data_IF_078113364108
#
_entry.id   IF_078113364108
#
_cell.length_a   1.000
_cell.length_b   1.000
_cell.length_c   1.000
_cell.angle_alpha   90.00
_cell.angle_beta   90.00
_cell.angle_gamma   90.00
#
_symmetry.space_group_name_H-M   'P 1'
#
loop_
_entity.id
_entity.type
_entity.pdbx_description
1 polymer ?
#
# COMPACT_ATOMS: atom_id res chain seq x y z
N UNK A 1 -22.36 20.90 12.52
CA UNK A 1 -21.26 20.71 11.86
C UNK A 1 -20.44 18.93 11.46
N UNK A 2 -20.41 18.52 10.55
CA UNK A 2 -20.65 17.51 9.73
C UNK A 2 -19.58 16.82 10.47
N UNK A 3 -19.21 15.11 10.06
CA UNK A 3 -18.53 14.32 10.91
C UNK A 3 -17.27 14.58 9.79
N UNK A 4 -17.24 14.88 9.07
CA UNK A 4 -15.82 15.15 8.07
C UNK A 4 -14.72 16.79 8.78
N UNK A 5 -15.64 17.76 9.09
CA UNK A 5 -15.42 18.70 9.54
C UNK A 5 -14.84 18.44 10.99
N UNK A 6 -15.91 17.76 11.98
CA UNK A 6 -14.94 17.29 13.47
C UNK A 6 -13.98 16.38 12.76
N UNK A 7 -13.67 15.58 12.09
CA UNK A 7 -12.60 14.95 12.00
C UNK A 7 -11.10 15.72 11.36
N UNK A 8 -11.29 16.90 10.58
CA UNK A 8 -10.73 17.15 10.05
C UNK A 8 -9.76 18.17 11.50
N UNK A 9 -11.13 18.62 12.07
CA UNK A 9 -10.38 19.64 13.26
C UNK A 9 -9.42 18.76 14.50
N UNK A 10 -9.97 17.27 14.50
CA UNK A 10 -9.31 16.38 15.42
C UNK A 10 -8.06 16.33 14.79
N UNK A 11 -7.52 16.42 13.52
CA UNK A 11 -6.57 15.67 12.95
C UNK A 11 -5.80 17.40 13.32
N UNK A 12 -5.91 18.55 12.99
CA UNK A 12 -5.60 20.09 12.82
C UNK A 12 -5.21 19.76 14.73
N UNK A 13 -5.69 19.50 15.31
CA UNK A 13 -5.34 19.61 17.25
C UNK A 13 -4.35 18.47 17.30
N UNK A 14 -4.37 16.91 16.57
CA UNK A 14 -3.13 16.39 17.04
C UNK A 14 -1.89 17.01 16.28
N UNK A 15 -1.69 17.39 14.93
CA UNK A 15 -0.89 18.34 14.19
C UNK A 15 -0.37 19.02 15.30
N UNK A 16 -1.24 20.02 15.76
CA UNK A 16 -0.76 20.92 16.73
C UNK A 16 0.25 20.67 17.92
N UNK A 17 -0.67 19.66 18.38
CA UNK A 17 0.08 18.59 19.76
C UNK A 17 1.77 17.59 19.48
N UNK A 18 1.58 17.06 17.67
CA UNK A 18 3.13 16.00 17.64
C UNK A 18 3.93 17.31 17.48
N UNK A 19 3.71 18.32 17.04
CA UNK A 19 4.61 19.38 16.06
C UNK A 19 5.36 18.76 15.33
N UNK A 20 6.70 18.15 15.06
CA UNK A 20 7.88 18.31 14.56
C UNK A 20 8.24 16.63 14.42
N UNK A 21 6.63 16.11 15.10
CA UNK A 21 7.04 14.51 15.19
C UNK A 21 6.02 13.95 13.72
N UNK A 22 6.42 12.80 13.17
CA UNK A 22 5.58 12.30 11.95
C UNK A 22 4.40 11.80 12.33
N UNK A 23 3.43 11.93 11.76
CA UNK A 23 1.94 11.32 11.66
C UNK A 23 1.86 10.20 10.79
N UNK A 24 1.64 8.92 11.04
CA UNK A 24 1.42 8.07 10.13
C UNK A 24 -0.48 7.91 10.47
N UNK A 25 -1.36 8.80 9.58
CA UNK A 25 -2.64 8.27 9.73
C UNK A 25 -2.93 6.76 9.34
N UNK A 26 -3.47 5.83 10.21
CA UNK A 26 -4.29 4.64 9.92
C UNK A 26 -5.63 4.49 10.32
N UNK A 27 -6.89 4.28 9.50
CA UNK A 27 -8.31 4.33 9.46
C UNK A 27 -8.74 5.95 9.81
N UNK A 28 -8.07 6.79 9.20
CA UNK A 28 -8.26 8.11 9.06
C UNK A 28 -9.04 8.49 7.92
N UNK A 29 -9.92 8.64 7.76
CA UNK A 29 -10.27 9.63 6.34
C UNK A 29 -9.36 10.40 5.37
N UNK A 30 -8.99 9.87 4.43
CA UNK A 30 -7.74 10.24 3.72
C UNK A 30 -7.53 11.50 3.26
N UNK A 31 -9.23 12.33 3.18
CA UNK A 31 -9.44 13.59 2.48
C UNK A 31 -8.59 14.54 4.58
N UNK A 32 -8.90 13.87 5.05
CA UNK A 32 -8.72 14.51 6.20
C UNK A 32 -7.46 14.91 7.06
N UNK A 33 -6.81 13.98 6.09
CA UNK A 33 -5.07 13.84 6.22
C UNK A 33 -4.44 14.83 5.22
N UNK A 34 -5.22 15.99 4.73
CA UNK A 34 -3.90 16.39 4.08
C UNK A 34 -3.50 17.60 4.56
N UNK A 35 -2.36 17.53 4.34
CA UNK A 35 -1.36 18.70 5.10
C UNK A 35 -1.19 18.30 6.67
N UNK A 36 -2.14 17.48 7.04
CA UNK A 36 -1.72 17.01 8.16
C UNK A 36 -1.36 16.29 8.92
N UNK A 37 -1.14 15.10 7.90
CA UNK A 37 -0.50 13.69 8.34
C UNK A 37 0.61 13.50 6.96
N UNK A 38 2.05 12.94 7.98
CA UNK A 38 2.90 12.64 6.66
C UNK A 38 2.95 11.44 5.90
N UNK A 39 1.97 10.95 6.32
CA UNK A 39 1.60 9.51 6.28
C UNK A 39 0.46 9.11 6.05
N UNK A 40 -0.13 8.21 5.20
CA UNK A 40 -1.03 8.01 5.12
C UNK A 40 -1.76 6.60 4.38
N UNK A 41 -2.58 5.61 5.41
CA UNK A 41 -3.06 4.52 5.06
C UNK A 41 -3.93 4.92 3.59
N UNK A 42 -3.76 4.44 2.50
CA UNK A 42 -4.38 4.27 1.39
C UNK A 42 -5.89 3.61 1.01
N UNK A 43 -5.47 2.58 1.81
CA UNK A 43 -6.66 1.05 1.67
C UNK A 43 -7.02 0.48 2.76
N UNK A 44 -7.79 -0.36 2.53
CA UNK A 44 -8.08 -1.15 3.58
C UNK A 44 -6.80 -2.40 4.08
N UNK A 45 -6.95 -3.23 5.49
CA UNK A 45 -5.82 -3.87 5.43
C UNK A 45 -5.53 -4.97 4.44
N UNK A 46 -4.56 -5.34 3.76
CA UNK A 46 -4.52 -6.80 3.29
C UNK A 46 -4.18 -7.86 4.15
N UNK A 47 -5.02 -8.78 3.51
CA UNK A 47 -5.53 -10.23 4.10
C UNK A 47 -4.32 -11.00 3.71
N UNK A 48 -4.77 -12.08 4.23
CA UNK A 48 -3.98 -13.83 4.08
C UNK A 48 -4.38 -14.17 3.33
N UNK A 49 -5.78 -13.89 2.57
CA UNK A 49 -6.31 -14.30 1.78
C UNK A 49 -6.41 -12.89 0.10
N UNK A 50 -6.55 -13.55 -0.46
CA UNK A 50 -6.62 -12.45 -2.44
C UNK A 50 -7.48 -11.49 -1.82
N UNK A 51 -9.04 -11.94 -1.47
CA UNK A 51 -10.31 -11.04 -1.40
C UNK A 51 -10.90 -11.95 0.22
N UNK A 52 -11.91 -10.49 0.76
CA UNK A 52 -12.64 -11.22 1.56
C UNK A 52 -13.60 -12.18 1.29
N UNK A 53 -12.97 -13.00 2.69
CA UNK A 53 -14.43 -13.92 2.86
C UNK A 53 -15.37 -13.85 3.24
N UNK A 54 -16.66 -15.07 3.13
CA UNK A 54 -17.80 -14.43 2.88
C UNK A 54 -18.21 -14.68 4.31
N UNK A 55 -17.95 -15.27 5.16
CA UNK A 55 -18.34 -14.75 6.43
C UNK A 55 -17.75 -13.53 7.37
N UNK A 56 -17.02 -12.89 6.79
CA UNK A 56 -16.68 -11.27 7.05
C UNK A 56 -17.55 -10.22 6.34
N UNK A 57 -18.42 -10.76 4.89
CA UNK A 57 -19.51 -9.99 4.31
C UNK A 57 -20.86 -9.78 5.65
N UNK A 58 -20.80 -10.69 6.13
CA UNK A 58 -21.92 -11.23 7.44
C UNK A 58 -21.60 -10.04 8.54
N UNK A 59 -20.72 -10.19 9.29
CA UNK A 59 -20.12 -9.81 10.84
C UNK A 59 -19.29 -9.01 11.03
N UNK A 60 -18.58 -8.72 9.43
CA UNK A 60 -17.86 -7.29 10.06
C UNK A 60 -17.91 -6.27 8.85
N UNK A 61 -17.98 -5.13 9.77
CA UNK A 61 -18.09 -3.69 9.29
C UNK A 61 -17.26 -3.40 8.18
N UNK A 62 -15.70 -3.59 8.66
CA UNK A 62 -14.81 -3.65 7.28
C UNK A 62 -13.85 -4.95 6.71
N UNK A 63 -14.25 -4.68 5.51
CA UNK A 63 -13.44 -5.95 4.74
C UNK A 63 -12.31 -5.36 4.52
N UNK A 64 -11.52 -6.66 5.04
CA UNK A 64 -10.17 -7.04 4.70
C UNK A 64 -9.87 -7.93 3.57
N UNK A 65 -9.32 -7.61 2.73
CA UNK A 65 -8.87 -7.67 1.03
C UNK A 65 -7.45 -7.05 0.53
N UNK A 66 -6.72 -8.06 0.58
CA UNK A 66 -5.33 -7.76 -0.21
C UNK A 66 -6.18 -7.08 -1.83
N UNK A 67 -7.19 -7.16 -2.43
CA UNK A 67 -7.40 -7.19 -3.88
C UNK A 67 -7.72 -5.51 -4.34
N UNK A 68 -8.73 -5.37 -2.65
CA UNK A 68 -8.95 -4.31 -2.40
C UNK A 68 -7.81 -3.10 -2.00
N UNK A 69 -7.23 -3.73 -1.29
CA UNK A 69 -5.87 -2.54 -0.75
C UNK A 69 -5.34 -2.84 -1.75
N UNK A 70 -5.18 -3.36 -2.58
CA UNK A 70 -3.92 -2.61 -4.09
C UNK A 70 -4.80 -2.12 -4.82
N UNK A 71 -6.14 -2.04 -5.24
CA UNK A 71 -6.83 -1.62 -5.79
C UNK A 71 -6.88 0.09 -5.16
N UNK A 72 -6.81 0.22 -4.05
CA UNK A 72 -7.11 1.74 -3.73
C UNK A 72 -5.63 2.20 -3.91
N UNK A 73 -4.71 1.43 -3.54
CA UNK A 73 -3.01 1.68 -4.03
C UNK A 73 -2.82 1.87 -5.13
N UNK A 74 -3.48 1.30 -6.17
CA UNK A 74 -3.09 1.91 -7.60
C UNK A 74 -3.73 3.26 -8.03
N UNK A 75 -5.18 3.15 -7.41
CA UNK A 75 -6.37 4.10 -7.83
C UNK A 75 -6.03 5.54 -7.27
N UNK A 76 -5.57 5.28 -5.79
CA UNK A 76 -5.14 7.04 -5.03
C UNK A 76 -3.83 7.05 -5.28
N UNK A 77 -2.91 6.44 -6.19
CA UNK A 77 -1.20 6.80 -6.42
C UNK A 77 -0.79 8.38 -6.37
N UNK A 78 -2.29 9.43 -7.47
CA UNK A 78 -1.85 10.48 -7.52
C UNK A 78 -1.28 11.28 -5.73
N UNK A 79 -2.38 10.14 -5.25
CA UNK A 79 -1.63 11.56 -3.39
C UNK A 79 -0.82 11.20 -2.90
N UNK A 80 0.19 10.36 -3.14
CA UNK A 80 1.20 10.23 -2.96
C UNK A 80 2.26 10.83 -2.96
N UNK A 81 3.02 11.42 -1.94
CA UNK A 81 4.04 12.63 -2.50
C UNK A 81 3.32 14.14 -2.32
N UNK A 82 2.25 14.27 -2.59
CA UNK A 82 1.35 15.56 -2.97
C UNK A 82 0.57 16.04 -1.84
N UNK A 83 -0.52 15.05 -1.14
CA UNK A 83 -1.17 14.78 -0.02
C UNK A 83 -0.70 14.18 1.49
N UNK A 84 0.17 13.26 1.27
CA UNK A 84 0.97 12.93 2.65
C UNK A 84 1.66 11.39 1.73
N UNK A 85 2.69 11.15 1.95
CA UNK A 85 3.23 10.13 1.73
C UNK A 85 2.31 8.49 1.75
N UNK A 86 2.10 7.65 1.00
CA UNK A 86 1.22 6.44 0.87
C UNK A 86 1.22 5.45 1.67
N UNK A 87 0.52 5.32 2.46
CA UNK A 87 0.82 3.91 3.00
C UNK A 87 0.17 2.84 2.32
N UNK A 88 0.78 1.93 1.30
CA UNK A 88 -0.57 0.84 1.32
C UNK A 88 -0.48 -0.56 1.70
N UNK A 89 0.15 -0.38 3.09
CA UNK A 89 -0.14 -1.45 3.56
C UNK A 89 1.35 -2.56 3.74
N UNK A 90 1.10 -3.60 4.49
CA UNK A 90 1.65 -4.97 4.46
C UNK A 90 2.28 -5.72 3.07
N UNK A 91 3.66 -6.06 3.37
CA UNK A 91 3.30 -7.46 1.84
C UNK A 91 3.84 -8.40 2.54
N UNK A 92 3.98 -9.77 2.40
CA UNK A 92 4.51 -10.66 2.74
C UNK A 92 5.47 -11.69 1.47
N UNK A 93 5.86 -12.07 1.84
CA UNK A 93 7.32 -13.34 1.22
C UNK A 93 7.18 -14.28 1.76
N UNK A 94 6.56 -14.70 3.11
CA UNK A 94 6.93 -15.77 3.77
C UNK A 94 5.34 -17.12 3.04
N UNK A 95 5.76 -18.05 3.31
CA UNK A 95 4.63 -18.81 2.56
C UNK A 95 3.78 -19.59 3.79
N UNK A 96 4.22 -19.82 4.98
CA UNK A 96 3.60 -19.74 6.25
C UNK A 96 2.20 -19.14 6.85
N UNK A 97 0.99 -19.79 6.80
CA UNK A 97 -0.02 -18.71 7.29
C UNK A 97 -0.20 -17.16 6.24
N UNK A 98 -0.02 -18.05 4.66
CA UNK A 98 -0.01 -17.17 4.39
C UNK A 98 -1.17 -17.96 2.38
N UNK A 99 -2.50 -17.64 2.22
CA UNK A 99 -3.03 -18.16 1.43
C UNK A 99 -3.28 -17.77 -0.20
N UNK A 100 -1.70 -16.44 -0.24
CA UNK A 100 -1.67 -15.56 -1.41
C UNK A 100 -0.85 -16.41 -2.20
N UNK A 101 -1.00 -16.80 -3.66
CA UNK A 101 0.02 -17.43 -4.44
C UNK A 101 0.81 -16.84 -4.40
N UNK A 102 2.13 -17.47 -4.96
CA UNK A 102 3.37 -16.49 -5.56
C UNK A 102 3.24 -15.32 -6.57
N UNK A 103 2.61 -15.47 -7.43
CA UNK A 103 2.30 -14.25 -8.02
C UNK A 103 1.47 -12.95 -7.60
N UNK A 104 0.63 -13.49 -6.82
CA UNK A 104 -0.14 -12.90 -5.31
C UNK A 104 0.73 -11.89 -4.74
N UNK A 105 1.57 -12.42 -3.93
CA UNK A 105 2.71 -12.09 -3.40
C UNK A 105 3.33 -10.93 -3.80
N UNK A 106 3.93 -11.49 -5.13
CA UNK A 106 5.02 -10.74 -6.19
C UNK A 106 4.31 -9.24 -6.49
N UNK A 107 2.85 -9.39 -6.80
CA UNK A 107 2.05 -8.50 -7.56
C UNK A 107 2.23 -7.16 -5.96
N UNK A 108 1.95 -7.23 -4.79
CA UNK A 108 1.41 -7.03 -3.73
C UNK A 108 2.73 -6.50 -3.25
N UNK A 109 3.65 -6.85 -3.10
CA UNK A 109 5.09 -6.42 -2.99
C UNK A 109 5.68 -5.49 -4.06
N UNK A 110 5.84 -5.91 -5.12
CA UNK A 110 6.39 -4.65 -6.09
C UNK A 110 5.25 -3.40 -6.41
N UNK A 111 4.13 -3.89 -6.64
CA UNK A 111 3.09 -2.34 -5.98
C UNK A 111 2.95 -2.01 -4.63
N UNK A 112 2.85 -1.94 -3.79
CA UNK A 112 3.83 -1.63 -2.73
C UNK A 112 5.22 -0.37 -2.57
N UNK A 113 6.33 -0.97 -3.70
CA UNK A 113 7.55 -0.68 -3.39
C UNK A 113 7.23 0.37 -4.81
N UNK A 114 6.42 0.32 -5.63
CA UNK A 114 6.40 1.27 -6.97
C UNK A 114 5.79 2.74 -6.72
N UNK A 115 4.10 2.39 -5.32
CA UNK A 115 3.39 3.30 -5.46
C UNK A 115 3.16 3.74 -4.46
N UNK A 116 4.07 3.03 -3.10
CA UNK A 116 3.85 3.84 -1.48
C UNK A 116 4.95 4.48 -1.10
N UNK A 117 5.11 5.07 -0.23
CA UNK A 117 6.29 5.61 0.41
C UNK A 117 6.53 4.92 1.88
N UNK A 118 5.73 3.94 2.34
CA UNK A 118 5.85 3.17 3.68
C UNK A 118 6.12 2.10 2.85
N UNK A 119 6.92 1.00 3.28
CA UNK A 119 7.29 -0.29 2.70
C UNK A 119 7.50 -1.37 3.90
N UNK A 120 6.22 -1.44 4.28
CA UNK A 120 6.33 -2.52 5.43
C UNK A 120 5.85 -3.88 5.20
N UNK A 121 6.82 -4.76 6.19
CA UNK A 121 6.29 -6.40 6.06
C UNK A 121 5.61 -6.90 6.61
N UNK A 122 4.68 -7.81 7.02
CA UNK A 122 4.44 -8.39 8.17
C UNK A 122 5.01 -9.65 8.94
N UNK A 123 6.16 -9.97 7.78
CA UNK A 123 6.91 -11.38 8.29
C UNK A 123 7.99 -11.00 9.03
N UNK A 124 8.83 -12.23 9.53
CA UNK A 124 9.48 -12.30 10.40
C UNK A 124 11.10 -12.38 9.86
N UNK A 125 11.81 -10.77 9.30
CA UNK A 125 12.70 -11.17 7.97
C UNK A 125 13.91 -12.09 8.20
N UNK A 126 14.15 -12.01 9.88
CA UNK A 126 14.94 -13.70 10.31
C UNK A 126 14.90 -14.74 9.85
N UNK A 127 13.36 -15.11 9.55
CA UNK A 127 13.09 -16.83 9.26
C UNK A 127 13.14 -16.56 7.99
N UNK A 128 14.07 -15.52 6.80
CA UNK A 128 13.89 -15.91 5.52
C UNK A 128 14.94 -16.41 4.80
N UNK A 129 14.21 -17.61 4.48
CA UNK A 129 15.10 -18.38 3.09
C UNK A 129 16.20 -17.10 2.32
N UNK A 130 17.22 -17.59 1.87
CA UNK A 130 17.85 -16.86 0.82
C UNK A 130 17.21 -16.19 0.19
N UNK A 131 16.53 -17.15 -0.60
CA UNK A 131 15.57 -16.73 -1.88
C UNK A 131 14.95 -14.91 -1.35
N UNK A 132 14.23 -15.34 -0.32
CA UNK A 132 13.54 -14.46 0.35
C UNK A 132 14.16 -13.06 0.52
N UNK A 133 15.08 -13.57 1.19
CA UNK A 133 16.11 -12.29 1.73
C UNK A 133 16.82 -11.16 0.31
N UNK A 134 16.84 -12.21 -0.74
CA UNK A 134 17.46 -11.46 -1.93
C UNK A 134 16.20 -10.84 -2.59
N UNK A 135 15.09 -11.52 -2.82
CA UNK A 135 13.78 -10.60 -2.87
C UNK A 135 13.19 -9.38 -1.89
N UNK A 136 13.55 -9.64 -1.01
CA UNK A 136 13.66 -8.53 0.36
C UNK A 136 13.96 -7.36 -0.45
N UNK A 137 15.64 -7.22 -0.42
CA UNK A 137 16.81 -6.57 -0.89
C UNK A 137 16.65 -6.13 -2.21
N UNK A 138 15.37 -6.60 -3.06
CA UNK A 138 15.41 -6.51 -4.78
C UNK A 138 13.82 -5.83 -4.49
N UNK A 139 13.07 -5.50 -3.82
CA UNK A 139 11.92 -4.72 -3.65
C UNK A 139 12.46 -3.52 -2.82
N UNK A 140 13.40 -3.65 -1.96
CA UNK A 140 13.93 -2.42 -1.19
C UNK A 140 14.63 -1.40 -2.29
N UNK A 141 15.33 -1.84 -2.93
CA UNK A 141 16.27 -1.33 -4.43
C UNK A 141 15.35 -0.92 -5.11
N UNK A 142 14.15 -1.14 -5.18
CA UNK A 142 13.31 -1.20 -6.32
C UNK A 142 12.19 0.28 -5.58
N UNK A 143 11.60 0.33 -4.55
CA UNK A 143 11.47 1.48 -3.67
C UNK A 143 11.88 2.64 -3.48
N UNK A 144 13.31 2.40 -3.66
CA UNK A 144 14.37 3.41 -3.11
C UNK A 144 14.84 4.23 -4.29
N UNK A 145 14.75 3.47 -5.23
CA UNK A 145 15.65 3.70 -6.87
C UNK A 145 14.53 3.63 -7.98
N UNK A 146 13.45 3.54 -8.02
CA UNK A 146 12.56 3.52 -9.44
C UNK A 146 12.03 4.73 -9.73
N UNK A 147 12.25 5.64 -10.91
CA UNK A 147 12.14 6.22 -11.53
C UNK A 147 10.89 5.86 -12.42
N UNK A 148 10.64 7.63 -13.01
CA UNK A 148 9.45 7.56 -14.04
C UNK A 148 8.68 6.54 -13.68
N UNK A 149 7.59 6.15 -12.68
CA UNK A 149 6.75 5.18 -12.87
C UNK A 149 5.48 5.98 -13.15
N UNK A 150 5.04 4.97 -13.97
CA UNK A 150 3.32 5.12 -14.62
C UNK A 150 2.81 4.28 -14.81
N UNK A 151 1.19 4.57 -14.18
CA UNK A 151 0.15 3.69 -14.44
C UNK A 151 -0.86 3.82 -15.96
N UNK A 152 -1.19 2.78 -16.41
CA UNK A 152 -1.87 3.00 -17.45
C UNK A 152 -3.23 1.78 -17.10
N UNK A 153 -4.29 1.75 -17.29
CA UNK A 153 -5.49 0.85 -17.25
C UNK A 153 -5.84 0.27 -18.51
N UNK A 154 -5.77 -0.90 -19.24
CA UNK A 154 -6.06 -1.26 -20.25
C UNK A 154 -7.84 -1.31 -19.91
N UNK A 155 -8.88 -1.44 -21.25
CA UNK A 155 -9.80 -1.12 -21.52
C UNK A 155 -10.65 -2.61 -20.77
N UNK A 156 -9.67 -3.81 -20.72
CA UNK A 156 -9.67 -4.81 -20.26
C UNK A 156 -9.51 -5.31 -18.26
N UNK A 157 -9.09 -3.58 -17.73
CA UNK A 157 -9.45 -3.82 -16.59
C UNK A 157 -8.37 -3.83 -16.29
N UNK A 158 -7.13 -4.28 -16.96
CA UNK A 158 -5.65 -4.76 -16.64
C UNK A 158 -4.77 -3.59 -15.96
N UNK A 159 -4.25 -3.84 -15.05
CA UNK A 159 -3.14 -2.28 -14.87
C UNK A 159 -1.79 -2.85 -15.33
N UNK A 160 -0.90 -2.06 -15.87
CA UNK A 160 0.54 -1.80 -16.29
C UNK A 160 0.84 -0.99 -15.60
N UNK A 161 1.76 -1.03 -14.56
CA UNK A 161 2.59 -0.32 -13.90
C UNK A 161 4.08 -0.59 -14.48
N UNK A 162 4.82 0.65 -15.15
CA UNK A 162 5.69 1.01 -16.08
C UNK A 162 6.62 2.02 -14.86
N UNK A 163 8.20 1.44 -15.12
CA UNK A 163 9.39 2.14 -14.86
C UNK A 163 10.46 2.00 -14.68
N UNK A 164 11.35 2.70 -14.34
CA UNK A 164 12.91 2.71 -14.72
C UNK A 164 13.42 2.14 -13.50
N UNK A 165 14.64 1.38 -14.01
CA UNK A 165 15.57 0.71 -13.16
C UNK A 165 16.70 0.30 -13.56
N UNK A 166 17.79 0.76 -12.95
CA UNK A 166 19.16 0.88 -13.66
C UNK A 166 19.70 1.24 -15.27
N UNK A 167 18.65 2.23 -15.54
CA UNK A 167 18.75 2.98 -16.93
C UNK A 167 17.61 2.18 -17.82
N UNK A 168 17.32 0.89 -17.57
CA UNK A 168 16.32 -0.35 -18.09
C UNK A 168 14.90 0.30 -17.87
N UNK A 169 13.76 0.34 -19.28
CA UNK A 169 12.64 0.43 -18.48
C UNK A 169 11.98 -1.21 -18.82
N UNK A 170 11.25 -1.11 -17.14
CA UNK A 170 10.67 -2.21 -16.40
C UNK A 170 9.03 -2.05 -16.90
N UNK A 171 8.45 -3.50 -16.50
CA UNK A 171 7.17 -3.50 -16.39
C UNK A 171 6.44 -4.50 -15.61
N UNK A 172 5.44 -4.34 -15.26
CA UNK A 172 3.93 -5.17 -14.19
C UNK A 172 2.97 -5.16 -14.90
N UNK A 173 2.88 -6.31 -15.26
CA UNK A 173 0.84 -6.11 -16.07
C UNK A 173 0.70 -7.25 -15.05
N UNK A 174 -0.76 -6.57 -14.51
CA UNK A 174 -2.11 -7.59 -13.66
C UNK A 174 -2.96 -7.27 -13.59
N UNK A 175 -4.18 -7.89 -12.83
CA UNK A 175 -5.42 -8.33 -12.70
C UNK A 175 -5.89 -8.17 -11.84
N UNK A 176 -6.93 -7.75 -10.90
CA UNK A 176 -7.50 -7.51 -9.67
C UNK A 176 -8.58 -8.32 -9.63
#
# INVERSE_FOLDING_TARGET
ESRAARMYRAMELLRGWCGEKQILGCGVPVMTAFGLADYCRVGCDVSLDWDDVWYMRLFHRERVSTRQALNNTVLRRQLNGRAYGSDPDVFFLREENCRLTTEQKKILATVNALLGQVFLTSDMPVRYTEQQRAEYRRLRTLAEQAEQVQVETAENGAFCIRYRMDGKTEQLRFRL
#
